data_IF_736355320842
#
_entry.id   IF_736355320842
#
_cell.length_a   1.000
_cell.length_b   1.000
_cell.length_c   1.000
_cell.angle_alpha   90.00
_cell.angle_beta   90.00
_cell.angle_gamma   90.00
#
_symmetry.space_group_name_H-M   'P 1'
#
loop_
_entity.id
_entity.type
_entity.pdbx_description
1 polymer ?
#
# COMPACT_ATOMS: atom_id res chain seq x y z
N UNK A 1 16.10 -20.06 4.55
CA UNK A 1 17.64 -19.92 4.82
C UNK A 1 17.84 -18.37 3.62
N UNK A 2 16.38 -18.12 2.86
CA UNK A 2 16.61 -16.30 2.21
C UNK A 2 15.77 -15.74 2.93
N UNK A 3 14.95 -15.11 3.77
CA UNK A 3 14.60 -14.16 3.85
C UNK A 3 15.80 -13.32 4.91
N UNK A 4 16.47 -14.49 6.07
CA UNK A 4 17.30 -13.90 6.81
C UNK A 4 18.82 -13.48 6.37
N UNK A 5 19.38 -14.06 5.80
CA UNK A 5 20.81 -13.81 4.99
C UNK A 5 20.40 -13.38 4.00
N UNK A 6 19.45 -13.50 2.98
CA UNK A 6 19.61 -13.15 1.70
C UNK A 6 18.88 -12.00 1.46
N UNK A 7 17.64 -11.35 2.03
CA UNK A 7 17.14 -10.08 2.11
C UNK A 7 17.83 -8.98 2.81
N UNK A 8 17.57 -9.24 4.08
CA UNK A 8 18.29 -8.67 5.69
C UNK A 8 19.67 -7.78 4.80
N UNK A 9 20.39 -8.61 4.39
CA UNK A 9 21.73 -8.07 4.18
C UNK A 9 21.69 -7.36 2.90
N UNK A 10 20.57 -7.49 1.89
CA UNK A 10 20.60 -6.73 0.74
C UNK A 10 19.94 -5.48 1.18
N UNK A 11 18.84 -5.12 1.89
CA UNK A 11 18.33 -4.15 2.36
C UNK A 11 19.31 -2.95 3.78
N UNK A 12 20.01 -4.40 4.08
CA UNK A 12 21.74 -3.68 5.06
C UNK A 12 22.40 -2.56 4.03
N UNK A 13 23.03 -3.41 2.91
CA UNK A 13 23.78 -2.90 1.64
C UNK A 13 23.39 -1.54 0.97
N UNK A 14 21.67 -1.91 0.66
CA UNK A 14 21.00 -0.61 -0.23
C UNK A 14 21.03 0.74 0.71
N UNK A 15 20.60 0.24 1.88
CA UNK A 15 20.41 1.37 2.74
C UNK A 15 21.92 2.42 2.91
N UNK A 16 23.15 1.90 2.91
CA UNK A 16 23.88 2.59 2.86
C UNK A 16 24.09 3.00 1.05
N UNK A 17 24.05 2.24 0.67
CA UNK A 17 24.31 2.35 -0.62
C UNK A 17 23.66 3.72 -1.64
N UNK A 18 22.12 3.55 -0.96
CA UNK A 18 21.25 5.26 -1.40
C UNK A 18 21.54 6.14 -0.68
N UNK A 19 22.14 6.09 0.32
CA UNK A 19 22.61 7.18 1.12
C UNK A 19 21.21 8.09 1.87
N UNK A 20 21.30 9.65 2.27
CA UNK A 20 20.60 10.24 2.99
C UNK A 20 19.19 10.30 2.62
N UNK A 21 19.95 11.04 1.12
CA UNK A 21 18.61 11.22 0.37
C UNK A 21 17.63 10.67 -0.32
N UNK A 22 17.79 8.73 -0.06
CA UNK A 22 17.13 8.26 -0.69
C UNK A 22 15.62 8.06 0.07
N UNK A 23 15.68 9.08 1.53
CA UNK A 23 14.30 9.51 2.13
C UNK A 23 12.84 10.10 1.61
N UNK A 24 14.00 11.06 0.78
CA UNK A 24 13.02 12.16 0.17
C UNK A 24 12.64 11.70 -1.39
N UNK A 25 13.33 9.91 -1.43
CA UNK A 25 12.34 9.66 -3.16
C UNK A 25 11.03 9.66 -2.94
N UNK A 26 10.18 9.85 -4.35
CA UNK A 26 9.08 10.84 -4.59
C UNK A 26 8.47 10.46 -5.87
N UNK A 27 8.92 9.42 -6.86
CA UNK A 27 8.66 9.22 -8.10
C UNK A 27 7.25 9.17 -8.33
N UNK A 28 6.14 8.82 -7.83
CA UNK A 28 4.95 9.07 -8.15
C UNK A 28 4.40 10.22 -7.24
N UNK A 29 5.14 11.09 -6.79
CA UNK A 29 4.43 12.45 -6.54
C UNK A 29 3.45 12.30 -5.62
N UNK A 30 3.40 11.44 -4.76
CA UNK A 30 2.44 11.19 -3.27
C UNK A 30 2.59 12.72 -2.12
N UNK A 31 1.89 12.79 -2.03
CA UNK A 31 2.14 13.82 -1.01
C UNK A 31 0.95 14.26 -0.22
N UNK A 32 -0.45 13.39 -0.14
CA UNK A 32 -1.52 13.08 0.70
C UNK A 32 -1.16 12.61 2.24
N UNK A 33 -1.65 14.29 2.98
CA UNK A 33 -1.12 13.30 4.66
C UNK A 33 -1.51 11.94 5.03
N UNK A 34 -1.20 11.33 6.48
CA UNK A 34 -1.78 9.99 6.42
C UNK A 34 -3.31 10.56 7.50
N UNK A 35 -4.05 10.05 7.80
CA UNK A 35 -5.21 10.40 8.16
C UNK A 35 -5.77 10.25 9.69
N UNK A 36 -5.90 10.84 10.48
CA UNK A 36 -6.12 10.47 12.12
C UNK A 36 -5.98 9.37 12.56
N UNK A 37 -7.11 8.90 12.12
CA UNK A 37 -7.74 7.06 12.31
C UNK A 37 -6.11 6.69 12.08
N UNK A 38 -5.64 6.24 10.84
CA UNK A 38 -4.29 5.78 10.62
C UNK A 38 -3.69 6.33 11.55
N UNK A 39 -2.94 7.57 11.68
CA UNK A 39 -1.91 7.69 12.65
C UNK A 39 -2.20 7.28 13.95
N UNK A 40 -3.03 7.02 14.86
CA UNK A 40 -3.75 6.93 16.00
C UNK A 40 -4.13 5.36 16.16
N UNK A 41 -4.08 4.65 15.44
CA UNK A 41 -3.83 3.35 15.08
C UNK A 41 -5.25 2.86 15.27
N UNK A 42 -6.37 3.54 14.92
CA UNK A 42 -8.22 3.38 15.43
C UNK A 42 -8.73 2.50 14.39
N UNK A 43 -8.28 1.16 15.10
CA UNK A 43 -8.94 -0.24 14.16
C UNK A 43 -10.67 0.13 14.32
N UNK A 44 -11.15 0.66 15.40
CA UNK A 44 -12.62 0.74 15.31
C UNK A 44 -13.10 1.88 14.51
N UNK A 45 -12.60 2.79 13.91
CA UNK A 45 -12.89 3.28 12.96
C UNK A 45 -13.17 3.09 11.80
N UNK A 46 -12.46 1.51 11.55
CA UNK A 46 -12.24 0.96 9.90
C UNK A 46 -12.95 -0.32 9.70
N UNK A 47 -14.12 -0.09 9.06
CA UNK A 47 -15.16 -1.34 8.20
C UNK A 47 -14.28 -2.26 7.86
N UNK A 48 -13.57 -1.86 7.01
CA UNK A 48 -12.65 -3.11 6.09
C UNK A 48 -11.73 -3.75 7.32
N UNK A 49 -12.59 -5.25 7.42
CA UNK A 49 -12.23 -5.86 8.05
C UNK A 49 -10.33 -6.36 8.09
N UNK A 50 -9.84 -6.32 6.58
CA UNK A 50 -8.49 -6.87 6.83
C UNK A 50 -7.76 -5.59 6.88
N UNK A 51 -7.94 -3.83 7.05
CA UNK A 51 -7.22 -3.38 7.52
C UNK A 51 -7.43 -3.17 9.10
N UNK A 52 -8.52 -3.48 9.21
CA UNK A 52 -9.11 -3.39 10.42
C UNK A 52 -8.42 -4.15 11.80
N UNK A 53 -8.14 -5.63 10.98
CA UNK A 53 -7.47 -6.42 11.62
C UNK A 53 -5.98 -6.49 11.67
N UNK A 54 -5.49 -5.79 11.08
CA UNK A 54 -3.82 -5.20 11.30
C UNK A 54 -3.54 -3.91 11.83
N UNK A 55 -4.36 -3.11 11.35
CA UNK A 55 -4.60 -2.23 12.52
C UNK A 55 -4.19 -2.77 13.93
N UNK A 56 -5.40 -3.05 14.94
CA UNK A 56 -5.58 -3.93 16.16
C UNK A 56 -4.31 -4.30 16.05
N UNK A 57 -3.60 -5.56 14.87
CA UNK A 57 -2.55 -6.31 15.34
C UNK A 57 -1.77 -5.53 16.23
N UNK A 58 -1.53 -4.12 14.89
CA UNK A 58 -0.22 -3.64 15.53
C UNK A 58 -0.69 -2.65 16.53
N UNK A 59 -1.69 -2.03 16.64
CA UNK A 59 -2.06 -1.35 18.35
C UNK A 59 -1.77 -2.17 19.75
N UNK A 60 -2.18 -3.48 19.30
CA UNK A 60 -1.99 -4.18 20.62
C UNK A 60 -0.81 -4.68 20.82
N UNK A 61 -0.23 -5.12 19.54
CA UNK A 61 1.33 -6.35 20.04
C UNK A 61 2.40 -4.97 19.47
N UNK A 62 2.46 -4.70 18.74
CA UNK A 62 3.64 -3.50 18.00
C UNK A 62 4.05 -4.27 16.96
N UNK A 63 3.62 -5.18 16.14
CA UNK A 63 3.75 -6.08 15.47
C UNK A 63 3.18 -7.01 14.44
N UNK A 64 2.87 -7.27 13.17
CA UNK A 64 2.38 -7.74 12.00
C UNK A 64 3.96 -8.70 11.74
N UNK A 65 3.14 -9.61 10.77
CA UNK A 65 4.17 -10.25 9.83
C UNK A 65 4.37 -9.83 8.34
N UNK A 66 5.65 -9.89 7.27
CA UNK A 66 6.01 -9.07 6.54
C UNK A 66 4.62 -8.64 5.31
N UNK A 67 3.78 -9.93 5.10
CA UNK A 67 2.75 -9.61 4.16
C UNK A 67 1.82 -8.68 4.68
N UNK A 68 1.10 -8.69 5.95
CA UNK A 68 0.36 -7.93 6.00
C UNK A 68 0.43 -6.05 6.10
N UNK A 69 2.36 -6.14 6.35
CA UNK A 69 2.76 -4.72 6.05
C UNK A 69 2.77 -3.99 4.63
N UNK A 70 3.14 -4.91 3.95
CA UNK A 70 3.19 -5.09 2.27
C UNK A 70 2.43 -4.68 1.67
N UNK A 71 1.34 -6.21 2.03
CA UNK A 71 -0.37 -5.81 1.39
C UNK A 71 -1.29 -5.87 1.81
N UNK A 72 -1.18 -5.25 3.02
CA UNK A 72 -2.48 -4.53 3.58
C UNK A 72 -2.03 -3.18 3.90
N UNK A 73 -1.05 -3.10 5.02
CA UNK A 73 -0.91 -2.06 4.98
C UNK A 73 -0.45 -0.40 4.09
N UNK A 74 0.85 -0.99 3.56
CA UNK A 74 1.79 -0.53 2.72
C UNK A 74 0.69 0.00 1.32
N UNK A 75 0.41 -1.19 0.79
CA UNK A 75 -0.84 -1.22 -0.23
C UNK A 75 -1.95 -0.50 -0.21
N UNK A 76 -2.04 -0.14 1.43
CA UNK A 76 -3.34 0.81 1.04
C UNK A 76 -2.79 2.19 0.55
N UNK A 77 -1.42 2.92 1.92
CA UNK A 77 -1.20 4.26 1.82
C UNK A 77 -0.94 4.08 0.44
N UNK A 78 -0.19 3.36 -0.29
CA UNK A 78 0.55 3.58 -2.05
C UNK A 78 -0.83 3.81 -3.11
N UNK A 79 -1.76 3.58 -2.91
CA UNK A 79 -3.25 3.71 -3.19
C UNK A 79 -4.17 4.80 -3.12
N UNK A 80 -3.93 5.11 -1.55
CA UNK A 80 -4.37 6.45 -1.45
C UNK A 80 -3.46 7.70 -1.71
N UNK A 81 -2.08 7.69 -1.91
CA UNK A 81 -1.41 8.17 -2.44
C UNK A 81 -0.38 9.26 -1.47
N UNK A 82 -0.29 8.28 -0.37
CA UNK A 82 -0.02 9.09 0.77
C UNK A 82 1.76 9.63 0.49
N UNK A 83 2.03 10.15 1.28
CA UNK A 83 3.48 10.88 1.28
C UNK A 83 4.17 9.72 1.51
N UNK A 84 5.34 9.15 0.71
CA UNK A 84 6.32 7.89 1.53
C UNK A 84 6.96 8.18 2.52
N UNK A 85 7.63 9.26 2.70
CA UNK A 85 8.30 9.89 3.80
C UNK A 85 7.46 9.78 5.16
N UNK A 86 6.18 10.12 4.91
CA UNK A 86 4.95 10.07 6.63
C UNK A 86 4.66 8.48 6.64
N UNK A 87 4.62 7.95 5.40
CA UNK A 87 4.74 6.41 5.80
C UNK A 87 5.59 5.62 6.69
N UNK A 88 6.62 6.18 6.03
CA UNK A 88 8.22 5.31 6.36
C UNK A 88 8.07 5.84 7.89
N UNK A 89 8.00 7.54 8.39
CA UNK A 89 8.04 7.98 9.95
C UNK A 89 6.69 7.42 10.79
N UNK A 90 5.82 7.09 9.85
CA UNK A 90 4.67 6.06 10.87
C UNK A 90 5.03 4.71 11.28
N UNK A 91 5.64 3.87 10.16
CA UNK A 91 6.03 2.60 10.33
C UNK A 91 6.99 2.59 11.46
N UNK A 92 8.26 3.29 11.56
CA UNK A 92 9.26 3.12 12.71
C UNK A 92 9.09 3.16 14.37
N UNK A 93 8.09 3.68 14.81
CA UNK A 93 7.85 4.12 16.27
C UNK A 93 6.47 2.99 16.30
N UNK A 94 5.89 2.14 15.26
CA UNK A 94 4.86 1.05 15.35
C UNK A 94 5.25 -0.51 15.57
N UNK A 95 6.56 -0.61 15.27
CA UNK A 95 6.93 -1.90 15.14
C UNK A 95 7.84 -2.01 15.86
N UNK A 96 8.11 -3.28 17.05
CA UNK A 96 8.73 -3.31 18.19
C UNK A 96 10.76 -3.68 17.01
N UNK A 97 10.70 -3.53 15.48
CA UNK A 97 11.27 -4.06 15.18
C UNK A 97 11.32 -2.81 14.21
N UNK A 98 11.37 -1.41 14.08
CA UNK A 98 11.25 -0.55 13.21
C UNK A 98 12.48 0.26 13.77
N UNK A 99 13.71 -0.74 13.02
CA UNK A 99 14.78 0.15 12.78
C UNK A 99 15.11 1.26 11.89
N UNK A 100 15.27 2.15 11.28
CA UNK A 100 15.69 2.83 10.36
C UNK A 100 16.10 2.39 8.83
N UNK A 101 17.06 1.52 8.80
CA UNK A 101 17.97 1.16 7.87
C UNK A 101 16.91 -0.29 7.63
N UNK A 102 16.22 -0.88 8.17
CA UNK A 102 15.18 -1.94 8.03
C UNK A 102 13.74 -1.30 6.89
N UNK A 103 13.17 0.10 8.07
CA UNK A 103 12.31 0.33 7.62
C UNK A 103 11.95 1.53 5.51
N UNK A 104 13.55 2.09 6.23
CA UNK A 104 13.74 3.05 5.42
C UNK A 104 13.54 1.82 3.84
N UNK A 105 14.17 1.30 3.33
CA UNK A 105 14.48 0.73 2.27
C UNK A 105 13.12 -0.08 1.93
N UNK A 106 12.69 -0.88 3.06
CA UNK A 106 11.20 -1.71 2.73
C UNK A 106 9.86 -0.53 1.83
N UNK A 107 9.62 0.50 3.02
CA UNK A 107 8.67 1.05 2.69
C UNK A 107 8.91 2.01 1.65
N UNK A 108 10.17 2.87 1.30
CA UNK A 108 9.95 3.60 0.11
C UNK A 108 10.33 3.18 -0.94
N UNK A 109 11.36 1.95 -1.30
CA UNK A 109 11.61 1.25 -2.30
C UNK A 109 10.54 -0.05 -2.79
N UNK A 110 10.40 -0.83 -1.68
CA UNK A 110 10.11 -2.57 -2.18
C UNK A 110 7.99 -1.87 -1.88
N UNK A 111 7.34 -1.10 -1.18
CA UNK A 111 6.16 -0.95 -0.84
C UNK A 111 5.68 0.17 -1.63
N UNK A 112 6.17 1.45 -1.26
CA UNK A 112 5.37 3.09 -2.02
C UNK A 112 6.10 2.76 -3.67
N UNK A 113 6.71 2.17 -3.63
CA UNK A 113 7.44 2.58 -5.44
C UNK A 113 7.98 4.08 -5.76
N UNK A 114 8.59 4.16 -4.65
CA UNK A 114 8.67 6.13 -4.19
C UNK A 114 10.17 6.31 -5.08
N UNK A 115 10.88 5.12 -5.36
CA UNK A 115 12.03 4.80 -5.61
C UNK A 115 12.42 4.40 -7.30
N UNK A 116 10.90 4.76 -8.06
CA UNK A 116 11.07 4.34 -9.22
C UNK A 116 11.39 3.52 -9.82
N UNK A 117 11.63 2.06 -8.75
CA UNK A 117 12.13 1.04 -8.51
C UNK A 117 13.67 0.66 -9.20
N UNK A 118 14.12 1.09 -8.27
CA UNK A 118 15.68 1.04 -7.68
C UNK A 118 15.63 -0.09 -7.35
N UNK A 119 15.18 -0.24 -5.95
CA UNK A 119 14.96 -1.60 -5.15
C UNK A 119 13.82 -2.94 -5.85
N UNK A 120 12.76 -2.26 -6.72
CA UNK A 120 11.89 -3.22 -7.12
C UNK A 120 11.04 -3.07 -8.31
N UNK A 121 11.18 -4.22 -9.22
CA UNK A 121 10.86 -3.80 -10.71
C UNK A 121 8.92 -3.70 -10.71
N UNK A 122 8.54 -3.46 -9.41
CA UNK A 122 7.05 -3.37 -9.95
C UNK A 122 6.44 -2.64 -8.68
N UNK A 123 5.67 -2.26 -8.60
CA UNK A 123 4.77 -1.42 -7.29
C UNK A 123 3.66 -2.59 -6.78
N UNK A 124 3.81 -2.97 -5.48
CA UNK A 124 3.19 -4.09 -4.31
C UNK A 124 1.55 -3.31 -4.86
N UNK A 125 0.91 -2.87 -5.67
CA UNK A 125 -0.18 -2.56 -5.82
C UNK A 125 -1.01 -4.15 -5.94
N UNK A 126 -2.32 -3.41 -5.36
CA UNK A 126 -3.03 -5.37 -5.90
C UNK A 126 -4.57 -4.81 -5.10
N UNK A 127 -5.78 -5.12 -6.33
CA UNK A 127 -7.26 -5.28 -5.72
C UNK A 127 -7.44 -6.08 -4.44
N UNK A 128 -8.96 -6.30 -3.99
CA UNK A 128 -9.46 -7.39 -3.12
C UNK A 128 -9.28 -8.68 -3.50
N UNK A 129 -9.32 -8.93 -4.72
CA UNK A 129 -9.26 -10.22 -5.30
C UNK A 129 -8.04 -10.59 -4.70
N UNK A 130 -6.88 -10.41 -4.63
CA UNK A 130 -5.58 -10.36 -4.04
C UNK A 130 -5.82 -11.06 -2.49
N UNK A 131 -6.19 -10.09 -1.64
CA UNK A 131 -6.51 -10.31 -0.32
C UNK A 131 -7.68 -11.28 0.09
N UNK A 132 -8.45 -11.45 -0.83
CA UNK A 132 -9.44 -12.34 -0.80
C UNK A 132 -9.27 -14.35 -1.14
N UNK A 133 -7.89 -14.23 -1.98
CA UNK A 133 -7.56 -15.57 -2.21
C UNK A 133 -6.12 -16.07 -1.34
N UNK A 134 -5.69 -14.93 -0.44
CA UNK A 134 -4.52 -14.86 0.48
C UNK A 134 -4.67 -15.69 1.81
N UNK A 135 -6.02 -15.05 1.98
CA UNK A 135 -6.57 -14.79 3.46
C UNK A 135 -7.90 -15.05 3.67
N UNK A 136 -8.61 -15.37 4.61
CA UNK A 136 -10.01 -15.68 5.46
C UNK A 136 -10.49 -14.03 5.63
N UNK A 137 -9.94 -13.10 5.32
CA UNK A 137 -10.40 -11.55 5.96
C UNK A 137 -11.57 -11.38 5.15
N UNK A 138 -11.94 -11.90 4.29
CA UNK A 138 -13.03 -10.97 3.12
C UNK A 138 -14.50 -11.51 3.47
N UNK A 139 -14.14 -12.93 4.12
CA UNK A 139 -15.57 -13.50 4.46
C UNK A 139 -16.48 -12.81 5.07
N UNK A 140 -16.28 -12.18 6.19
CA UNK A 140 -16.61 -11.58 7.25
C UNK A 140 -16.55 -10.19 7.27
N UNK A 141 -16.07 -9.25 5.79
CA UNK A 141 -15.99 -8.27 5.21
C UNK A 141 -17.73 -7.89 4.45
N UNK A 142 -17.60 -6.17 5.40
CA UNK A 142 -18.85 -5.80 4.94
C UNK A 142 -18.48 -5.05 3.27
N UNK A 143 -17.11 -4.86 2.89
CA UNK A 143 -17.17 -4.97 1.85
C UNK A 143 -16.59 -6.28 0.77
N UNK A 144 -16.96 -5.99 -0.51
CA UNK A 144 -17.36 -7.29 -1.54
C UNK A 144 -15.62 -7.38 -2.33
N UNK A 145 -14.76 -8.30 -2.39
CA UNK A 145 -14.00 -7.65 -3.03
C UNK A 145 -13.71 -8.31 -4.73
N UNK A 146 -14.93 -8.28 -4.84
CA UNK A 146 -15.24 -8.14 -6.82
C UNK A 146 -16.10 -6.96 -7.01
N UNK A 147 -16.07 -6.13 -5.72
CA UNK A 147 -17.13 -5.10 -6.20
C UNK A 147 -16.12 -3.80 -6.03
N UNK A 148 -16.38 -3.10 -7.29
CA UNK A 148 -15.74 -1.43 -7.87
C UNK A 148 -16.15 -0.05 -7.18
N UNK A 149 -17.58 -0.46 -7.29
CA UNK A 149 -18.39 0.63 -7.12
C UNK A 149 -19.44 0.62 -6.52
N UNK A 150 -20.01 1.30 -5.82
CA UNK A 150 -21.63 1.32 -4.64
C UNK A 150 -21.17 1.04 -3.35
N UNK A 151 -21.93 0.85 -2.41
CA UNK A 151 -21.80 1.02 -1.11
C UNK A 151 -21.06 -0.51 -0.39
N UNK A 152 -21.19 -1.38 -1.16
CA UNK A 152 -20.66 -2.53 -0.95
C UNK A 152 -18.55 -2.71 -1.57
N UNK A 153 -18.59 -1.21 -2.51
CA UNK A 153 -17.04 -1.65 -3.16
C UNK A 153 -16.04 -2.10 -2.06
N UNK A 154 -15.22 -2.78 -2.99
CA UNK A 154 -13.97 -2.96 -1.96
C UNK A 154 -13.08 -1.98 -2.08
N UNK A 155 -12.42 -1.04 -0.75
CA UNK A 155 -11.87 -0.01 -0.97
C UNK A 155 -10.13 -0.45 -1.45
N UNK A 156 -10.02 -1.41 -0.94
CA UNK A 156 -9.12 -2.11 -2.21
C UNK A 156 -8.92 -2.41 -3.84
N UNK A 157 -9.78 -2.88 -4.00
CA UNK A 157 -10.19 -3.24 -5.39
C UNK A 157 -10.51 -1.50 -6.02
N UNK A 158 -11.22 -0.98 -6.00
CA UNK A 158 -11.62 0.53 -5.99
C UNK A 158 -10.63 1.61 -6.05
N UNK A 159 -9.33 1.20 -5.46
CA UNK A 159 -8.44 1.90 -5.13
C UNK A 159 -7.31 1.43 -5.37
N UNK A 160 -7.12 0.19 -6.00
CA UNK A 160 -6.13 -0.62 -6.87
C UNK A 160 -6.53 0.08 -8.71
N UNK A 161 -7.91 0.28 -9.23
CA UNK A 161 -8.13 1.08 -10.24
C UNK A 161 -8.14 2.05 -10.76
N UNK A 162 -8.03 2.88 -9.72
CA UNK A 162 -7.80 4.64 -9.35
C UNK A 162 -6.56 4.88 -9.28
N UNK A 163 -5.38 4.15 -8.87
CA UNK A 163 -4.07 4.06 -8.23
C UNK A 163 -3.69 3.99 -9.91
N UNK A 164 -3.67 2.75 -10.73
CA UNK A 164 -3.52 2.46 -12.05
C UNK A 164 -3.88 3.63 -12.89
N UNK A 165 -5.15 3.94 -12.82
CA UNK A 165 -5.30 5.32 -13.48
C UNK A 165 -4.54 6.47 -13.02
N UNK A 166 -4.67 6.69 -11.78
CA UNK A 166 -3.66 7.75 -11.69
C UNK A 166 -2.36 8.52 -12.05
N UNK A 167 -1.33 6.92 -12.29
CA UNK A 167 0.01 6.70 -12.75
C UNK A 167 0.26 6.33 -13.77
N UNK A 168 -1.39 6.34 -14.88
CA UNK A 168 -1.17 5.18 -16.38
C UNK A 168 0.22 6.03 -16.57
N UNK A 169 0.33 6.96 -17.24
CA UNK A 169 2.12 7.49 -18.17
C UNK A 169 3.35 6.46 -17.51
N UNK A 170 3.43 7.24 -16.53
CA UNK A 170 4.40 6.03 -15.43
C UNK A 170 4.25 4.58 -15.73
N UNK A 171 3.36 3.60 -15.65
CA UNK A 171 3.10 2.28 -15.59
C UNK A 171 3.06 2.19 -16.16
N UNK A 172 2.59 2.69 -17.38
CA UNK A 172 2.25 2.04 -19.06
C UNK A 172 3.68 1.45 -19.63
N UNK A 173 4.88 2.49 -19.12
CA UNK A 173 6.08 1.48 -19.91
C UNK A 173 7.06 0.35 -19.08
N UNK A 174 6.06 0.33 -18.16
CA UNK A 174 6.45 -0.81 -17.15
C UNK A 174 6.21 -2.32 -17.26
N UNK A 175 7.01 -3.01 -18.16
CA UNK A 175 6.13 -3.91 -18.47
C UNK A 175 5.73 -5.40 -17.42
N UNK A 176 6.13 -5.02 -16.54
CA UNK A 176 5.60 -5.81 -15.10
C UNK A 176 4.15 -5.64 -14.68
N UNK A 177 3.88 -4.46 -15.31
CA UNK A 177 2.34 -3.57 -15.09
C UNK A 177 1.75 -3.01 -15.98
N UNK A 178 1.95 -2.56 -17.02
CA UNK A 178 1.72 -2.63 -18.14
C UNK A 178 0.55 -3.42 -19.00
N UNK A 179 -0.12 -4.16 -18.33
CA UNK A 179 -0.96 -5.28 -18.69
C UNK A 179 -2.26 -4.77 -17.95
N UNK A 180 -2.37 -4.81 -16.85
CA UNK A 180 -3.33 -4.03 -15.75
C UNK A 180 -3.98 -2.90 -16.33
N UNK A 181 -2.84 -1.47 -16.61
CA UNK A 181 -3.12 -0.45 -16.82
C UNK A 181 -3.48 -0.67 -18.18
N UNK A 182 -3.56 -1.08 -19.09
CA UNK A 182 -4.12 -1.61 -20.53
C UNK A 182 -5.67 -2.22 -20.44
N UNK A 183 -5.31 -3.16 -18.82
CA UNK A 183 -7.03 -3.11 -18.37
C UNK A 183 -7.89 -2.00 -18.08
N UNK A 184 -7.41 -1.19 -17.05
CA UNK A 184 -8.20 -0.31 -17.06
C UNK A 184 -8.55 0.56 -17.82
N UNK A 185 -8.05 1.22 -19.21
CA UNK A 185 -8.60 1.62 -20.32
C UNK A 185 -10.03 1.38 -21.01
N UNK A 186 -10.53 -0.19 -20.60
CA UNK A 186 -11.42 -1.24 -21.02
C UNK A 186 -12.35 -1.13 -20.27
N UNK A 187 -12.47 -0.77 -18.53
CA UNK A 187 -13.29 -0.25 -17.24
C UNK A 187 -14.54 0.62 -18.02
N UNK A 188 -15.48 0.45 -18.50
CA UNK A 188 -16.62 1.01 -18.32
C UNK A 188 -17.12 1.61 -17.38
N UNK A 189 -16.72 1.15 -15.97
CA UNK A 189 -17.29 2.15 -14.94
C UNK A 189 -15.83 2.62 -14.02
N UNK A 190 -14.84 2.64 -14.94
CA UNK A 190 -13.47 3.71 -14.02
C UNK A 190 -13.37 5.42 -14.05
N UNK A 191 -14.64 5.51 -14.72
CA UNK A 191 -14.74 7.18 -14.20
C UNK A 191 -15.21 6.86 -13.09
N UNK A 192 -16.81 6.42 -12.51
CA UNK A 192 -17.61 6.28 -11.46
C UNK A 192 -16.64 5.57 -10.22
N UNK A 193 -15.50 4.81 -10.39
CA UNK A 193 -14.74 4.13 -9.68
C UNK A 193 -13.72 5.20 -9.41
N UNK A 194 -13.02 6.14 -9.90
CA UNK A 194 -12.10 7.15 -9.79
C UNK A 194 -13.35 8.71 -8.67
N UNK A 195 -14.33 8.91 -9.08
CA UNK A 195 -15.03 9.45 -8.44
C UNK A 195 -15.43 9.24 -7.02
N UNK A 196 -15.79 7.55 -6.77
CA UNK A 196 -16.51 7.01 -5.58
C UNK A 196 -14.97 7.40 -4.73
N UNK A 197 -13.92 6.96 -5.33
CA UNK A 197 -12.64 7.42 -4.26
C UNK A 197 -12.16 8.36 -3.93
N UNK A 198 -12.40 9.25 -4.83
CA UNK A 198 -12.24 10.59 -4.46
C UNK A 198 -13.27 11.57 -3.37
N UNK A 199 -14.70 10.67 -3.53
CA UNK A 199 -15.76 11.17 -2.90
C UNK A 199 -15.47 10.58 -1.41
N UNK A 200 -14.64 9.06 -1.12
CA UNK A 200 -14.44 8.76 -0.20
C UNK A 200 -13.26 9.42 0.87
N UNK A 201 -12.19 10.16 0.06
CA UNK A 201 -11.33 11.02 0.30
C UNK A 201 -10.50 10.11 1.79
N UNK A 202 -10.40 10.55 2.82
CA UNK A 202 -9.94 10.05 3.84
C UNK A 202 -9.97 9.39 4.83
N UNK A 203 -11.78 9.51 4.98
CA UNK A 203 -12.50 8.93 5.80
C UNK A 203 -11.69 7.47 5.94
N UNK A 204 -12.23 6.55 7.08
CA UNK A 204 -11.70 5.25 7.61
C UNK A 204 -12.24 4.39 6.52
N UNK A 205 -12.03 3.68 5.35
CA UNK A 205 -13.08 2.30 4.94
C UNK A 205 -13.80 1.43 5.55
#
# INVERSE_FOLDING_TARGET
>A
MHQVAGWCEYVWQLYWYFGEDYRRSNELQHTAPLPDWWKDLDADAVRANCLRTVLTQVRDTGWTHHIPRLMILDRHALQRGWDPAAVTEWFHPRFVDGYDWVMLPNVVGMAQYADGGRMTTKPYASGGTYVNRMSDLCAPCVYRPGDRTGEHACPCTAGYWAFLDRHQDLLAGNQRVARPVRQSDRLTDLADICEQERARGDAPP
#
